data_IF_738382014022
#
_entry.id   IF_738382014022
#
_cell.length_a   1.000
_cell.length_b   1.000
_cell.length_c   1.000
_cell.angle_alpha   90.00
_cell.angle_beta   90.00
_cell.angle_gamma   90.00
#
_symmetry.space_group_name_H-M   'P 1'
#
loop_
_entity.id
_entity.type
_entity.pdbx_description
1 polymer ?
#
# COMPACT_ATOMS: atom_id res chain seq x y z
N UNK A 1 -16.37 -6.65 -25.20
CA UNK A 1 -15.78 -7.76 -24.95
C UNK A 1 -16.47 -8.07 -23.81
N UNK A 2 -16.22 -9.69 -23.49
CA UNK A 2 -16.41 -10.11 -22.12
C UNK A 2 -15.19 -10.25 -21.42
N UNK A 3 -15.44 -10.74 -19.97
CA UNK A 3 -14.01 -11.29 -18.94
C UNK A 3 -13.04 -11.73 -19.25
N UNK A 4 -13.18 -13.09 -20.05
CA UNK A 4 -12.38 -14.22 -20.59
C UNK A 4 -11.28 -13.35 -21.67
N UNK A 5 -12.48 -12.61 -22.36
CA UNK A 5 -11.92 -12.20 -23.92
C UNK A 5 -10.87 -11.36 -23.12
N UNK A 6 -11.04 -10.48 -22.69
CA UNK A 6 -10.33 -9.03 -22.20
C UNK A 6 -8.89 -9.90 -21.00
N UNK A 7 -9.05 -11.29 -20.63
CA UNK A 7 -8.13 -12.17 -20.09
C UNK A 7 -6.94 -12.71 -21.36
N UNK A 8 -7.70 -12.78 -22.14
CA UNK A 8 -6.72 -13.63 -23.06
C UNK A 8 -6.17 -12.62 -23.94
N UNK A 9 -6.63 -11.28 -24.14
CA UNK A 9 -5.87 -10.18 -24.01
C UNK A 9 -5.17 -9.92 -23.25
N UNK A 10 -4.98 -9.89 -21.84
CA UNK A 10 -3.77 -9.53 -21.28
C UNK A 10 -2.70 -10.48 -21.08
N UNK A 11 -3.04 -11.77 -21.33
CA UNK A 11 -1.94 -12.97 -21.39
C UNK A 11 -0.99 -12.24 -22.83
N UNK A 12 -1.97 -12.25 -23.87
CA UNK A 12 -1.31 -12.32 -25.37
C UNK A 12 -0.27 -11.06 -25.15
N UNK A 13 -0.73 -10.21 -24.48
CA UNK A 13 0.43 -8.86 -24.34
C UNK A 13 1.04 -8.85 -23.02
N UNK A 14 1.40 -9.47 -22.54
CA UNK A 14 2.19 -9.70 -21.04
C UNK A 14 3.09 -11.21 -21.03
N UNK A 15 2.67 -12.13 -21.69
CA UNK A 15 3.65 -13.38 -21.97
C UNK A 15 4.99 -12.88 -22.19
N UNK A 16 5.49 -12.06 -22.47
CA UNK A 16 6.75 -11.92 -22.76
C UNK A 16 7.79 -11.34 -21.95
N UNK A 17 6.78 -10.87 -20.54
CA UNK A 17 7.20 -10.46 -19.45
C UNK A 17 7.08 -11.39 -17.81
N UNK A 18 5.96 -11.57 -18.01
CA UNK A 18 5.49 -12.39 -16.85
C UNK A 18 5.05 -13.68 -17.10
N UNK A 19 5.26 -14.50 -16.36
CA UNK A 19 4.18 -16.20 -16.58
C UNK A 19 2.98 -16.11 -16.44
N UNK A 20 2.06 -17.02 -16.54
CA UNK A 20 0.49 -17.19 -17.11
C UNK A 20 -0.13 -16.83 -15.44
N UNK A 21 0.27 -17.46 -14.58
CA UNK A 21 -0.30 -17.47 -13.45
C UNK A 21 -0.06 -16.27 -12.76
N UNK A 22 1.11 -15.48 -13.15
CA UNK A 22 1.51 -13.72 -12.25
C UNK A 22 0.57 -13.21 -13.32
N UNK A 23 0.30 -13.19 -14.82
CA UNK A 23 -0.80 -12.88 -15.25
C UNK A 23 -2.07 -12.87 -15.08
N UNK A 24 -2.68 -14.21 -14.56
CA UNK A 24 -3.80 -14.38 -14.40
C UNK A 24 -4.20 -13.47 -12.90
N UNK A 25 -3.46 -13.72 -12.07
CA UNK A 25 -3.17 -12.67 -10.86
C UNK A 25 -3.41 -11.24 -10.64
N UNK A 26 -2.42 -10.83 -11.68
CA UNK A 26 -2.49 -9.38 -11.85
C UNK A 26 -3.96 -8.98 -12.65
N UNK A 27 -4.47 -9.63 -13.49
CA UNK A 27 -5.89 -9.42 -14.11
C UNK A 27 -7.02 -9.57 -12.97
N UNK A 28 -6.99 -10.63 -12.20
CA UNK A 28 -8.08 -10.90 -10.78
C UNK A 28 -7.80 -9.84 -10.17
N UNK A 29 -6.84 -9.42 -9.66
CA UNK A 29 -7.02 -7.95 -8.84
C UNK A 29 -7.30 -6.90 -9.41
N UNK A 30 -6.97 -6.78 -10.84
CA UNK A 30 -7.44 -5.15 -11.32
C UNK A 30 -9.21 -5.60 -11.99
N UNK A 31 -9.42 -7.00 -11.64
CA UNK A 31 -11.40 -7.03 -11.72
C UNK A 31 -11.75 -6.39 -10.32
N UNK A 32 -10.79 -7.35 -9.21
CA UNK A 32 -11.71 -7.13 -7.91
C UNK A 32 -11.63 -5.55 -7.49
N UNK A 33 -9.72 -4.91 -7.42
CA UNK A 33 -9.96 -3.38 -7.11
C UNK A 33 -10.95 -2.24 -7.78
N UNK A 34 -10.73 -2.67 -9.24
CA UNK A 34 -12.04 -2.04 -10.22
C UNK A 34 -13.08 -1.99 -10.01
N UNK A 35 -14.04 -2.80 -9.99
CA UNK A 35 -15.31 -3.21 -10.24
C UNK A 35 -15.85 -3.75 -8.99
N UNK A 36 -15.00 -4.40 -8.21
CA UNK A 36 -15.43 -5.16 -6.73
C UNK A 36 -16.01 -6.80 -7.15
N UNK A 37 -15.28 -7.22 -8.23
CA UNK A 37 -15.22 -8.57 -9.18
C UNK A 37 -14.63 -9.86 -8.18
N UNK A 38 -15.47 -10.49 -7.62
CA UNK A 38 -14.77 -11.47 -7.07
C UNK A 38 -13.95 -12.83 -7.77
N UNK A 39 -12.94 -12.88 -7.32
CA UNK A 39 -11.89 -13.80 -8.25
C UNK A 39 -13.10 -14.87 -8.72
N UNK A 40 -13.37 -15.32 -8.30
CA UNK A 40 -14.84 -16.39 -8.28
C UNK A 40 -15.17 -16.25 -9.77
N UNK A 41 -15.31 -14.95 -10.17
CA UNK A 41 -16.24 -14.41 -11.49
C UNK A 41 -16.03 -15.42 -12.48
N UNK A 42 -14.50 -15.37 -12.91
CA UNK A 42 -14.30 -16.11 -13.92
C UNK A 42 -14.30 -17.55 -14.31
N UNK A 43 -14.50 -18.05 -12.85
CA UNK A 43 -15.54 -19.31 -13.10
C UNK A 43 -16.63 -19.58 -13.08
N UNK A 44 -17.66 -18.95 -12.34
CA UNK A 44 -18.67 -18.91 -12.24
C UNK A 44 -19.19 -17.84 -13.57
N UNK A 45 -19.49 -17.05 -13.63
CA UNK A 45 -19.72 -16.14 -14.45
C UNK A 45 -19.17 -15.67 -15.82
N UNK A 46 -18.09 -16.40 -16.46
CA UNK A 46 -16.83 -16.25 -17.64
C UNK A 46 -17.79 -15.22 -18.34
N UNK A 47 -19.02 -15.59 -18.97
CA UNK A 47 -19.29 -14.50 -20.26
C UNK A 47 -19.57 -13.19 -19.90
N UNK A 48 -19.70 -12.75 -18.36
CA UNK A 48 -19.74 -11.47 -18.08
C UNK A 48 -19.26 -10.42 -19.06
N UNK A 49 -20.09 -9.40 -19.40
CA UNK A 49 -19.65 -8.19 -20.66
C UNK A 49 -19.30 -6.88 -19.88
N UNK A 50 -17.99 -6.15 -20.19
CA UNK A 50 -17.16 -5.55 -19.87
C UNK A 50 -18.12 -4.37 -20.75
N UNK A 51 -18.35 -3.20 -20.03
CA UNK A 51 -18.78 -1.89 -20.48
C UNK A 51 -17.61 -1.18 -20.80
N UNK A 52 -17.77 -0.24 -21.90
CA UNK A 52 -17.15 0.67 -22.62
C UNK A 52 -16.00 1.34 -21.29
N UNK A 53 -16.43 1.62 -20.43
CA UNK A 53 -15.63 2.26 -19.71
C UNK A 53 -14.98 1.21 -18.91
N UNK A 54 -15.12 0.27 -18.45
CA UNK A 54 -14.23 -1.03 -18.11
C UNK A 54 -13.45 -0.99 -18.34
N UNK A 55 -13.79 -1.41 -20.25
CA UNK A 55 -12.65 -1.78 -20.86
C UNK A 55 -11.33 -0.96 -21.17
N UNK A 56 -11.89 0.84 -21.47
CA UNK A 56 -10.80 1.77 -21.14
C UNK A 56 -10.37 1.55 -19.64
N UNK A 57 -10.45 1.68 -18.95
CA UNK A 57 -9.62 1.27 -17.92
C UNK A 57 -9.01 0.25 -18.03
N UNK A 58 -9.56 -1.29 -17.87
CA UNK A 58 -7.87 -2.27 -18.05
C UNK A 58 -7.14 -1.88 -19.26
N UNK A 59 -7.69 -1.60 -20.14
CA UNK A 59 -6.54 -1.48 -21.36
C UNK A 59 -5.57 0.23 -21.27
N UNK A 60 -6.26 0.74 -19.68
CA UNK A 60 -5.07 2.03 -19.66
C UNK A 60 -4.10 0.87 -18.95
N UNK A 61 -4.70 0.37 -17.74
CA UNK A 61 -3.95 -0.30 -16.49
C UNK A 61 -2.82 -1.57 -17.55
N UNK A 62 -3.18 -2.16 -18.27
CA UNK A 62 -2.25 -2.65 -19.44
C UNK A 62 -1.24 -1.89 -19.74
N UNK A 63 -1.65 -0.40 -20.15
CA UNK A 63 -0.78 -0.13 -20.55
C UNK A 63 0.66 0.35 -19.69
N UNK A 64 -0.03 0.47 -18.66
CA UNK A 64 0.68 0.83 -17.83
C UNK A 64 2.03 -0.06 -17.18
N UNK A 65 1.29 -1.06 -16.95
CA UNK A 65 1.77 -2.50 -16.25
C UNK A 65 2.80 -3.13 -17.87
N UNK A 66 2.67 -2.78 -19.07
CA UNK A 66 3.74 -3.05 -19.87
C UNK A 66 5.10 -2.04 -20.01
N UNK A 67 4.79 -0.78 -19.36
CA UNK A 67 6.00 -0.01 -18.91
C UNK A 67 6.51 -0.22 -17.75
N UNK A 68 6.23 -1.24 -17.10
CA UNK A 68 6.78 -1.95 -15.49
C UNK A 68 6.44 -0.88 -14.57
N UNK A 69 4.95 -0.39 -14.41
CA UNK A 69 4.47 0.63 -13.58
C UNK A 69 3.92 -0.25 -12.45
N UNK A 70 4.30 -0.25 -10.97
CA UNK A 70 3.83 -1.41 -10.27
C UNK A 70 2.07 -1.27 -9.77
N UNK A 71 1.83 -2.56 -10.06
CA UNK A 71 0.28 -2.83 -10.08
C UNK A 71 -0.14 -1.73 -8.45
N UNK A 72 0.08 -2.00 -7.65
CA UNK A 72 -0.07 -1.59 -6.40
C UNK A 72 -0.63 -0.10 -6.65
N UNK A 73 0.30 0.96 -7.28
CA UNK A 73 -0.25 2.40 -8.18
C UNK A 73 -1.31 2.19 -8.71
N UNK A 74 -1.19 1.37 -9.54
CA UNK A 74 -2.72 0.75 -10.65
C UNK A 74 -4.00 0.66 -9.96
N UNK A 75 -4.05 0.08 -9.18
CA UNK A 75 -4.85 -0.73 -8.09
C UNK A 75 -5.52 0.99 -7.28
N UNK A 76 -4.20 1.38 -6.22
CA UNK A 76 -4.22 2.28 -5.62
C UNK A 76 -4.06 1.60 -3.90
N UNK A 77 -4.00 0.58 -3.76
CA UNK A 77 -3.76 -0.36 -2.36
C UNK A 77 -2.90 -1.35 -2.53
N UNK A 78 -2.85 -1.75 -1.77
CA UNK A 78 -2.06 -2.88 -1.36
C UNK A 78 -2.22 -3.30 0.31
N UNK A 79 -1.82 -4.43 0.49
CA UNK A 79 -2.11 -5.07 1.68
C UNK A 79 -0.75 -5.48 2.69
N UNK A 80 -1.04 -5.18 3.87
CA UNK A 80 0.19 -4.90 4.66
C UNK A 80 0.02 -5.37 6.34
N UNK A 81 0.53 -6.35 6.81
CA UNK A 81 0.41 -6.67 7.63
C UNK A 81 -1.05 -7.35 7.94
N UNK A 82 -2.19 -7.24 7.33
CA UNK A 82 -3.56 -8.22 7.30
C UNK A 82 -4.16 -6.45 6.80
N UNK A 83 -4.33 -5.18 6.94
CA UNK A 83 -4.82 -3.95 6.81
C UNK A 83 -4.21 -3.62 5.29
N UNK A 84 -5.25 -3.38 4.55
CA UNK A 84 -5.77 -2.63 3.30
C UNK A 84 -4.76 -1.10 3.36
N UNK A 85 -3.97 -0.90 2.57
CA UNK A 85 -2.92 0.81 2.62
C UNK A 85 -3.58 1.55 1.33
N UNK A 86 -3.93 2.10 1.67
CA UNK A 86 -4.07 3.00 0.69
C UNK A 86 -2.11 3.64 -0.19
N UNK A 87 -1.94 3.63 -1.57
CA UNK A 87 -0.91 3.84 -1.71
C UNK A 87 -0.69 4.31 -3.10
N UNK A 88 0.18 5.84 -3.51
CA UNK A 88 0.22 5.94 -5.21
C UNK A 88 1.75 6.24 -5.02
N UNK A 89 2.18 7.06 -6.20
CA UNK A 89 3.68 7.68 -6.13
C UNK A 89 4.30 8.29 -5.47
N UNK A 90 3.58 8.72 -4.35
CA UNK A 90 4.48 9.75 -3.89
C UNK A 90 4.77 9.06 -2.37
N UNK A 91 4.66 8.05 -1.97
CA UNK A 91 4.43 7.04 -1.03
C UNK A 91 5.77 5.45 -1.64
N UNK A 92 6.09 5.29 -0.29
CA UNK A 92 7.02 3.83 -1.03
C UNK A 92 5.93 2.61 -0.62
N UNK A 93 5.58 1.94 -1.55
CA UNK A 93 4.92 0.37 -2.00
C UNK A 93 5.71 -0.41 -0.59
N UNK A 94 4.39 -0.57 0.62
CA UNK A 94 4.72 -1.65 1.77
C UNK A 94 6.03 -2.74 1.13
N UNK A 95 6.81 -2.86 2.13
CA UNK A 95 7.78 -4.05 1.32
C UNK A 95 7.91 -5.29 2.71
N UNK A 96 7.14 -6.63 2.05
CA UNK A 96 7.09 -7.78 2.91
C UNK A 96 8.10 -7.61 4.35
N UNK A 97 9.20 -7.56 4.05
CA UNK A 97 10.45 -7.33 5.25
C UNK A 97 10.29 -6.40 6.41
N UNK A 98 9.16 -5.19 5.85
CA UNK A 98 8.62 -4.34 6.63
C UNK A 98 7.88 -4.95 7.79
N UNK A 99 6.71 -5.96 7.66
CA UNK A 99 6.29 -6.59 8.57
C UNK A 99 6.98 -7.66 9.51
N UNK A 100 8.09 -8.13 9.73
CA UNK A 100 9.01 -8.48 9.90
C UNK A 100 9.35 -7.53 11.49
N UNK A 101 9.68 -6.04 10.80
CA UNK A 101 10.01 -5.05 11.85
C UNK A 101 8.72 -4.88 12.80
N UNK A 102 7.55 -4.93 12.26
CA UNK A 102 6.18 -4.48 12.97
C UNK A 102 6.03 -5.81 14.28
N UNK A 103 6.23 -6.72 13.84
CA UNK A 103 6.13 -8.24 14.76
C UNK A 103 7.45 -7.68 15.49
N UNK A 104 8.41 -7.78 15.43
CA UNK A 104 9.55 -7.66 16.51
C UNK A 104 8.95 -6.02 17.39
N UNK A 105 8.29 -5.27 16.46
CA UNK A 105 7.88 -4.31 17.69
C UNK A 105 6.86 -4.53 18.15
N UNK A 106 5.65 -5.35 18.17
CA UNK A 106 4.78 -5.88 18.60
C UNK A 106 5.21 -6.74 20.14
N UNK A 107 6.15 -7.56 19.81
CA UNK A 107 6.30 -8.21 21.04
C UNK A 107 7.33 -7.22 22.14
N UNK A 108 7.95 -6.09 22.06
CA UNK A 108 8.34 -5.40 22.94
C UNK A 108 6.98 -4.34 23.71
N UNK A 109 6.11 -4.23 22.49
CA UNK A 109 5.01 -2.57 23.09
C UNK A 109 4.31 -3.07 24.25
N UNK A 110 4.38 -2.27 24.64
CA UNK A 110 3.19 -2.36 26.44
C UNK A 110 2.20 -1.32 25.98
N UNK A 111 0.78 -1.30 26.95
CA UNK A 111 -0.25 -0.61 26.77
C UNK A 111 0.47 1.18 27.05
N UNK A 112 -0.48 1.95 26.56
CA UNK A 112 -0.19 3.47 26.30
C UNK A 112 1.49 3.61 26.10
N UNK A 113 2.08 2.92 25.87
CA UNK A 113 3.46 3.43 24.89
C UNK A 113 3.58 4.86 24.07
N UNK A 114 4.28 5.17 23.96
CA UNK A 114 4.22 6.65 23.15
C UNK A 114 5.63 6.37 22.32
N UNK A 115 4.68 6.00 20.87
CA UNK A 115 5.78 5.44 20.14
C UNK A 115 5.96 6.44 18.55
N UNK A 116 6.85 6.77 18.36
CA UNK A 116 7.46 8.09 17.03
C UNK A 116 7.66 6.89 15.79
N UNK A 117 6.76 6.85 14.80
CA UNK A 117 7.32 6.11 13.44
C UNK A 117 7.56 7.02 12.86
N UNK A 118 9.24 7.32 12.65
CA UNK A 118 9.90 7.71 11.45
C UNK A 118 10.02 7.73 10.36
N UNK A 119 9.97 8.57 9.27
CA UNK A 119 9.57 8.39 7.79
C UNK A 119 8.80 7.46 7.08
N UNK A 120 7.36 7.82 8.01
CA UNK A 120 6.14 6.78 8.37
C UNK A 120 5.93 6.51 6.55
N UNK A 121 5.69 7.39 5.37
CA UNK A 121 5.13 7.22 4.12
C UNK A 121 3.88 7.33 4.29
N UNK A 122 2.95 5.81 3.89
CA UNK A 122 1.90 5.60 3.89
C UNK A 122 1.24 5.64 5.56
N UNK A 123 2.27 5.24 6.42
CA UNK A 123 1.26 5.47 7.49
C UNK A 123 1.59 3.69 8.22
N UNK A 124 1.99 2.92 7.35
CA UNK A 124 1.56 1.17 7.08
C UNK A 124 2.17 0.94 8.52
N UNK A 125 3.08 1.18 8.72
CA UNK A 125 4.06 0.81 10.11
C UNK A 125 2.87 1.14 11.42
N UNK A 126 2.71 2.54 11.47
CA UNK A 126 2.37 3.13 12.76
C UNK A 126 0.76 2.79 12.47
N UNK A 127 -0.16 2.26 11.58
CA UNK A 127 -1.55 1.93 11.51
C UNK A 127 -1.22 0.13 12.01
N UNK A 128 -0.49 -0.42 11.35
CA UNK A 128 -0.44 -1.57 11.98
C UNK A 128 0.11 -1.77 13.25
N UNK A 129 0.73 -1.26 13.71
CA UNK A 129 1.30 -1.41 15.28
C UNK A 129 -0.35 -0.79 16.16
N UNK A 130 -0.97 0.50 15.46
CA UNK A 130 -2.44 0.73 16.26
C UNK A 130 -3.36 -0.19 16.27
N UNK A 131 -3.35 -0.72 15.27
CA UNK A 131 -4.27 -1.89 14.73
C UNK A 131 -4.26 -3.25 15.73
N UNK A 132 -3.13 -3.57 16.05
CA UNK A 132 -2.62 -4.60 16.90
C UNK A 132 -2.86 -4.39 18.38
N UNK A 133 -2.34 -3.01 18.62
CA UNK A 133 -2.41 -2.38 20.70
C UNK A 133 -3.33 -1.16 20.26
N UNK A 134 -4.61 -0.66 20.52
CA UNK A 134 -5.58 0.29 20.41
C UNK A 134 -4.89 1.21 21.32
N UNK A 135 -4.30 0.55 22.54
CA UNK A 135 -4.11 1.37 23.79
C UNK A 135 -2.78 2.37 23.47
N UNK A 136 -1.67 1.94 22.58
CA UNK A 136 -0.52 3.06 22.07
C UNK A 136 -1.18 4.91 22.03
N UNK A 137 0.19 5.11 22.22
CA UNK A 137 -0.44 6.59 21.96
C UNK A 137 0.73 6.68 20.45
N UNK A 138 -0.04 6.69 19.43
CA UNK A 138 1.26 6.66 18.32
C UNK A 138 1.41 7.70 17.39
N UNK A 139 2.81 8.47 17.05
CA UNK A 139 2.80 9.63 16.21
C UNK A 139 3.64 9.18 14.90
N UNK A 140 3.12 9.54 13.87
CA UNK A 140 4.27 8.87 12.24
C UNK A 140 4.52 10.64 11.97
N UNK A 141 5.56 10.84 11.56
CA UNK A 141 6.40 11.37 11.14
C UNK A 141 7.02 11.41 9.87
N UNK A 142 6.79 12.40 8.87
CA UNK A 142 6.95 12.64 7.51
C UNK A 142 7.55 13.91 6.89
N UNK A 143 8.93 14.13 6.36
CA UNK A 143 8.91 15.26 5.79
C UNK A 143 8.19 15.83 4.73
N UNK A 144 7.26 14.68 3.75
CA UNK A 144 6.55 15.07 2.68
C UNK A 144 5.20 15.08 3.16
N UNK A 145 4.79 16.58 3.20
CA UNK A 145 3.10 16.50 3.08
C UNK A 145 2.16 15.95 2.55
N UNK A 146 2.75 15.17 1.00
CA UNK A 146 1.73 13.86 0.14
C UNK A 146 2.21 12.67 0.64
N UNK A 147 2.84 12.37 1.75
CA UNK A 147 3.13 10.94 2.53
C UNK A 147 2.21 11.06 3.77
N UNK A 148 2.23 12.27 4.02
CA UNK A 148 0.96 12.57 5.51
C UNK A 148 -0.02 12.47 4.97
N UNK A 149 -0.36 13.39 3.29
CA UNK A 149 -1.99 12.91 3.39
C UNK A 149 -2.59 11.83 2.89
N UNK A 150 -1.50 11.04 2.64
CA UNK A 150 -1.88 9.69 2.37
C UNK A 150 -2.30 8.79 3.53
N UNK A 151 -1.07 9.06 4.87
CA UNK A 151 -1.56 8.41 5.89
C UNK A 151 -2.45 8.84 6.64
N UNK A 152 -3.01 9.97 6.88
CA UNK A 152 -4.20 10.67 6.98
C UNK A 152 -5.66 9.58 6.76
N UNK A 153 -5.36 9.54 5.12
CA UNK A 153 -6.71 8.94 4.62
C UNK A 153 -6.81 7.64 5.10
N UNK A 154 -5.21 6.92 5.28
CA UNK A 154 -5.41 5.53 5.36
C UNK A 154 -5.92 5.14 6.88
N UNK A 155 -5.92 6.12 7.99
CA UNK A 155 -6.07 6.56 9.39
C UNK A 155 -7.37 6.24 9.43
N UNK A 156 -8.06 7.25 8.45
CA UNK A 156 -9.42 7.92 8.56
C UNK A 156 -9.96 6.48 7.92
N UNK A 157 -9.95 5.33 6.51
CA UNK A 157 -10.19 4.37 6.31
C UNK A 157 -10.31 2.86 6.83
N UNK A 158 -9.39 2.81 8.28
CA UNK A 158 -9.33 1.88 9.27
C UNK A 158 -9.28 2.58 10.56
N UNK A 159 -10.59 3.64 10.68
CA UNK A 159 -11.01 4.08 12.08
C UNK A 159 -9.95 3.85 13.45
N UNK A 160 -8.52 4.17 12.64
CA UNK A 160 -7.17 4.34 13.60
C UNK A 160 -6.95 5.74 13.86
N UNK A 161 -6.92 5.89 15.23
CA UNK A 161 -6.35 7.33 15.70
C UNK A 161 -4.66 7.66 15.75
N UNK A 162 -4.26 8.56 14.88
CA UNK A 162 -2.74 8.49 15.42
C UNK A 162 -2.41 10.05 15.27
N UNK A 163 -1.51 10.66 15.45
CA UNK A 163 -0.97 11.73 15.46
C UNK A 163 -0.09 11.72 13.85
N UNK A 164 -0.57 12.82 13.25
CA UNK A 164 0.49 12.48 12.00
C UNK A 164 1.17 14.04 11.90
N UNK A 165 2.37 14.09 11.69
CA UNK A 165 3.44 15.22 11.80
C UNK A 165 4.18 15.74 10.36
N UNK A 166 3.85 16.44 9.69
CA UNK A 166 4.82 17.07 9.12
C UNK A 166 6.05 17.68 8.94
N UNK A 167 7.19 16.94 9.81
CA UNK A 167 8.25 17.39 9.93
C UNK A 167 9.43 16.91 9.79
N UNK A 168 11.04 18.03 9.23
CA UNK A 168 12.10 17.16 9.21
C UNK A 168 12.72 15.97 10.19
N UNK A 169 12.87 15.08 10.54
CA UNK A 169 13.14 14.09 11.30
C UNK A 169 14.89 14.96 12.24
N UNK A 170 15.58 15.47 11.37
CA UNK A 170 16.26 16.06 12.13
C UNK A 170 16.27 17.26 13.21
N UNK A 171 14.88 18.12 13.16
CA UNK A 171 14.45 18.62 14.00
C UNK A 171 13.48 18.40 15.32
N UNK A 172 13.43 16.91 15.34
CA UNK A 172 12.54 16.93 16.50
C UNK A 172 13.13 17.00 17.44
N UNK A 173 12.60 17.38 18.42
CA UNK A 173 12.78 17.64 19.91
C UNK A 173 12.57 16.77 21.00
N UNK A 174 13.37 15.94 20.83
CA UNK A 174 12.87 14.58 21.99
C UNK A 174 12.70 15.26 23.46
N UNK A 175 13.56 15.85 23.66
CA UNK A 175 13.79 16.93 25.49
C UNK A 175 12.37 16.91 25.81
N UNK A 176 10.92 17.32 25.09
CA UNK A 176 9.84 17.56 25.88
C UNK A 176 9.09 16.39 26.10
N UNK A 177 9.10 15.16 25.96
CA UNK A 177 8.12 14.16 25.19
C UNK A 177 8.90 13.06 25.99
N UNK A 178 8.44 12.53 26.79
CA UNK A 178 8.63 10.58 26.90
C UNK A 178 8.44 9.78 25.38
N UNK A 179 9.42 9.35 24.96
CA UNK A 179 9.11 7.90 23.84
C UNK A 179 9.67 6.95 24.09
N UNK A 180 8.71 5.99 24.23
CA UNK A 180 9.17 4.92 24.80
C UNK A 180 9.84 4.04 23.90
N UNK A 181 8.75 4.18 22.39
CA UNK A 181 9.21 3.29 21.37
C UNK A 181 9.77 3.86 19.93
N UNK A 182 10.63 4.28 19.25
CA UNK A 182 10.97 4.57 17.64
C UNK A 182 11.18 3.71 17.32
N UNK A 183 10.51 3.75 15.74
CA UNK A 183 10.80 3.06 14.52
C UNK A 183 10.66 3.93 13.34
N UNK A 184 11.35 2.91 12.62
CA UNK A 184 11.67 3.84 11.01
C UNK A 184 11.99 2.71 10.21
N UNK A 185 11.48 2.79 8.88
CA UNK A 185 11.78 1.98 7.62
C UNK A 185 12.27 2.99 6.83
N UNK A 186 13.59 4.09 6.83
CA UNK A 186 14.25 5.15 6.36
C UNK A 186 14.32 5.08 4.68
N UNK A 187 14.19 6.30 4.28
CA UNK A 187 15.30 6.06 2.95
C UNK A 187 16.56 5.75 3.34
N UNK A 188 17.23 4.46 2.11
CA UNK A 188 18.56 4.73 2.66
C UNK A 188 19.19 4.29 1.15
N UNK A 189 18.59 4.92 -0.25
CA UNK A 189 19.26 4.80 -1.25
C UNK A 189 19.88 6.43 -1.29
N UNK A 190 20.59 6.61 -1.88
CA UNK A 190 21.50 7.92 -2.19
C UNK A 190 21.20 8.71 -2.82
N UNK A 191 20.47 10.31 -3.54
CA UNK A 191 19.68 10.67 -4.00
C UNK A 191 20.23 10.34 -5.28
N UNK A 192 21.37 10.48 -5.78
CA UNK A 192 22.08 10.07 -6.96
C UNK A 192 21.73 8.79 -7.78
N UNK A 193 21.17 7.70 -6.69
CA UNK A 193 20.63 6.19 -7.27
C UNK A 193 19.37 6.32 -7.37
N UNK A 194 18.47 7.25 -7.42
CA UNK A 194 17.17 7.28 -7.33
C UNK A 194 16.88 7.59 -9.33
N UNK A 195 16.62 6.41 -9.79
CA UNK A 195 16.37 6.69 -11.03
C UNK A 195 14.49 6.63 -11.57
#
# INVERSE_FOLDING_TARGET
MNILEFRSLFRKNLFSKFELNEIDFIYKNLLKSFFCFEPTVLGLNPKTKLNKIQQAKLNHALSLIKKDYPIQYITGTTTFHDIEILVNSNVLIPRPETEELVNWAIESIKDDYKIYDLCTGSGCIALALKNNNPSIILTGIDISKKAISIAKKNSQNLNLQVNWITQDIKKINTNKSSIDLIISNPPYVYPTERK
#
